data_IF_319842436000
#
_entry.id   IF_319842436000
#
_cell.length_a   1.000
_cell.length_b   1.000
_cell.length_c   1.000
_cell.angle_alpha   90.00
_cell.angle_beta   90.00
_cell.angle_gamma   90.00
#
_symmetry.space_group_name_H-M   'P 1'
#
loop_
_entity.id
_entity.type
_entity.pdbx_description
1 polymer ?
#
# COMPACT_ATOMS: atom_id res chain seq x y z
N UNK A 1 24.78 15.44 8.98
CA UNK A 1 25.30 14.73 10.02
C UNK A 1 26.43 13.57 8.82
N UNK A 2 27.03 12.76 8.60
CA UNK A 2 27.56 12.09 7.74
C UNK A 2 27.38 10.64 8.45
N UNK A 3 26.70 9.63 8.03
CA UNK A 3 26.38 8.18 9.05
C UNK A 3 28.10 7.44 9.29
N UNK A 4 28.46 7.27 10.34
CA UNK A 4 29.59 6.51 10.68
C UNK A 4 29.41 4.93 9.39
N UNK A 5 30.10 5.18 9.02
CA UNK A 5 29.57 3.78 7.70
C UNK A 5 30.15 2.21 8.30
N UNK A 6 30.56 2.52 9.57
CA UNK A 6 31.41 1.02 10.63
C UNK A 6 30.19 1.03 11.32
N UNK A 7 28.92 1.57 11.36
CA UNK A 7 27.87 1.38 12.34
C UNK A 7 26.40 0.62 11.18
N UNK A 8 25.92 -0.25 11.62
CA UNK A 8 24.25 -0.18 11.08
C UNK A 8 23.72 0.69 11.18
N UNK A 9 22.74 1.19 9.86
CA UNK A 9 21.86 1.97 9.94
C UNK A 9 20.53 1.90 9.56
N UNK A 10 19.49 2.02 10.55
CA UNK A 10 18.14 2.18 9.87
C UNK A 10 17.24 3.57 9.70
N UNK A 11 16.99 3.45 8.45
CA UNK A 11 16.23 4.74 7.71
C UNK A 11 15.13 4.36 7.54
N UNK A 12 14.17 5.12 7.76
CA UNK A 12 12.62 4.76 7.54
C UNK A 12 12.63 6.28 6.89
N UNK A 13 11.90 6.03 5.63
CA UNK A 13 11.08 7.23 4.81
C UNK A 13 10.07 7.05 4.64
N UNK A 14 9.07 8.09 5.27
CA UNK A 14 7.83 8.33 5.29
C UNK A 14 7.29 9.18 3.67
N UNK A 15 6.79 8.78 2.86
CA UNK A 15 5.94 9.45 1.65
C UNK A 15 4.79 9.85 2.12
N UNK A 16 4.42 10.67 1.82
CA UNK A 16 2.87 11.56 2.01
C UNK A 16 1.95 10.58 0.36
N UNK A 17 2.90 10.86 -0.87
CA UNK A 17 2.31 10.60 -2.11
C UNK A 17 1.86 9.22 -1.86
N UNK A 18 1.07 7.90 -2.71
CA UNK A 18 0.11 8.72 -3.21
C UNK A 18 -1.03 9.35 -2.68
N UNK A 19 -1.06 9.80 -1.51
CA UNK A 19 -2.44 9.94 -0.97
C UNK A 19 -3.03 11.49 -1.38
N UNK A 20 -4.40 11.43 -1.23
CA UNK A 20 -5.00 12.62 -1.54
C UNK A 20 -4.07 14.13 -1.18
N UNK A 21 -4.41 15.13 -1.24
CA UNK A 21 -4.96 15.60 -2.73
C UNK A 21 -4.17 15.30 -3.95
N UNK A 22 -4.58 14.62 -4.93
CA UNK A 22 -4.19 14.19 -6.39
C UNK A 22 -4.21 15.39 -6.99
N UNK A 23 -3.45 16.63 -7.02
CA UNK A 23 -3.84 17.56 -7.76
C UNK A 23 -2.92 17.67 -8.80
N UNK A 24 -4.03 17.65 -9.88
CA UNK A 24 -3.38 18.02 -11.03
C UNK A 24 -2.14 18.81 -11.44
N UNK A 25 -1.38 18.71 -12.70
CA UNK A 25 -0.13 19.66 -13.22
C UNK A 25 -0.55 20.73 -13.35
N UNK A 26 -2.03 20.63 -13.87
CA UNK A 26 -2.71 22.12 -14.30
C UNK A 26 -3.36 23.48 -13.20
N UNK A 27 -3.07 22.66 -12.08
CA UNK A 27 -3.72 24.01 -10.79
C UNK A 27 -2.20 24.85 -10.28
N UNK A 28 -1.28 24.29 -11.31
CA UNK A 28 0.40 25.11 -11.15
C UNK A 28 0.41 25.91 -12.78
N UNK A 29 0.13 25.07 -13.46
CA UNK A 29 0.64 25.68 -14.87
C UNK A 29 -0.72 25.23 -15.44
N UNK A 30 -1.41 26.22 -15.88
CA UNK A 30 -2.70 25.71 -17.11
C UNK A 30 -2.32 25.11 -18.25
N UNK A 31 -1.20 25.34 -18.64
CA UNK A 31 -0.43 25.07 -19.87
C UNK A 31 -0.17 23.06 -19.59
N UNK A 32 -0.31 22.56 -18.54
CA UNK A 32 0.11 21.42 -18.27
C UNK A 32 -1.44 20.64 -17.75
N UNK A 33 -0.96 19.48 -18.38
CA UNK A 33 -2.24 18.35 -18.26
C UNK A 33 -1.80 17.20 -17.89
N UNK A 34 -2.49 16.57 -17.33
CA UNK A 34 -2.22 14.97 -16.34
C UNK A 34 -2.16 14.84 -17.68
N UNK A 35 -1.08 13.39 -17.50
CA UNK A 35 -0.36 12.99 -18.51
C UNK A 35 -1.04 11.56 -18.73
N UNK A 36 -2.01 11.55 -18.45
CA UNK A 36 -2.45 10.29 -17.78
C UNK A 36 -4.00 10.28 -18.83
N UNK A 37 -3.88 11.20 -18.79
CA UNK A 37 -5.15 12.10 -19.44
C UNK A 37 -5.73 13.41 -19.83
N UNK A 38 -4.91 13.92 -20.90
CA UNK A 38 -4.43 14.74 -21.83
C UNK A 38 -5.86 15.41 -21.75
N UNK A 39 -6.60 15.21 -22.58
CA UNK A 39 -7.79 15.50 -23.03
C UNK A 39 -9.28 15.60 -22.15
N UNK A 40 -9.16 15.33 -20.56
CA UNK A 40 -9.73 16.03 -19.37
C UNK A 40 -10.45 17.59 -20.11
N UNK A 41 -11.85 17.87 -19.84
CA UNK A 41 -11.91 19.16 -19.76
C UNK A 41 -13.05 19.94 -19.03
N UNK A 42 -12.57 19.03 -17.88
CA UNK A 42 -13.58 18.78 -17.17
C UNK A 42 -13.96 19.59 -15.66
N UNK A 43 -14.27 19.44 -15.05
CA UNK A 43 -14.00 20.47 -13.43
C UNK A 43 -12.62 19.24 -13.20
N UNK A 44 -11.46 19.97 -12.65
CA UNK A 44 -10.32 19.32 -11.59
C UNK A 44 -11.26 18.79 -10.39
N UNK A 45 -10.87 17.10 -10.11
CA UNK A 45 -11.34 16.33 -8.43
C UNK A 45 -10.16 15.94 -8.17
N UNK A 46 -9.45 16.84 -8.01
CA UNK A 46 -8.19 16.31 -7.13
C UNK A 46 -8.04 15.68 -5.64
N UNK A 47 -9.26 15.87 -5.14
CA UNK A 47 -9.62 15.51 -4.00
C UNK A 47 -11.14 14.89 -3.45
N UNK A 48 -11.49 13.81 -4.43
CA UNK A 48 -12.64 13.34 -4.27
C UNK A 48 -13.18 12.84 -2.77
N UNK A 49 -14.70 13.02 -2.74
CA UNK A 49 -15.68 12.57 -1.72
C UNK A 49 -15.67 11.05 -1.49
N UNK A 50 -15.00 10.27 -0.32
CA UNK A 50 -15.47 9.24 0.50
C UNK A 50 -17.14 8.77 -0.01
N UNK A 51 -17.47 7.73 -1.07
CA UNK A 51 -18.74 7.77 -1.17
C UNK A 51 -18.53 6.00 -2.22
N UNK A 52 -19.88 6.21 -2.66
CA UNK A 52 -19.91 5.66 -3.77
C UNK A 52 -19.99 5.73 -4.87
N UNK A 53 -19.33 5.47 -5.86
CA UNK A 53 -18.93 6.51 -6.74
C UNK A 53 -20.08 7.12 -8.04
N UNK A 54 -21.01 5.94 -8.21
CA UNK A 54 -21.86 6.33 -9.01
C UNK A 54 -23.35 7.20 -8.37
N UNK A 55 -23.30 7.27 -6.98
CA UNK A 55 -23.52 8.57 -6.11
C UNK A 55 -23.33 10.10 -6.46
N UNK A 56 -22.19 10.36 -7.36
CA UNK A 56 -21.16 11.89 -7.23
C UNK A 56 -20.67 11.84 -8.30
N UNK A 57 -19.66 10.99 -9.55
CA UNK A 57 -19.29 10.70 -10.39
C UNK A 57 -19.81 10.19 -11.37
N UNK A 58 -19.59 10.83 -12.34
CA UNK A 58 -19.96 10.18 -13.97
C UNK A 58 -18.52 9.19 -14.44
N UNK A 59 -18.71 8.49 -15.29
CA UNK A 59 -17.62 7.66 -15.51
C UNK A 59 -16.26 8.17 -16.23
N UNK A 60 -16.72 9.48 -16.67
CA UNK A 60 -15.50 10.01 -17.07
C UNK A 60 -14.17 10.76 -16.21
N UNK A 61 -15.44 11.44 -15.26
CA UNK A 61 -14.37 12.06 -14.01
C UNK A 61 -13.95 11.11 -13.23
N UNK A 62 -14.45 9.57 -13.70
CA UNK A 62 -14.03 8.24 -12.34
C UNK A 62 -12.57 8.00 -13.34
N UNK A 63 -13.07 7.83 -14.67
CA UNK A 63 -11.50 8.20 -15.54
C UNK A 63 -10.18 8.99 -14.86
N UNK A 64 -10.71 10.25 -14.97
CA UNK A 64 -9.67 11.31 -14.49
C UNK A 64 -9.49 10.93 -13.16
N UNK A 65 -10.14 10.84 -12.14
CA UNK A 65 -9.67 10.60 -10.68
C UNK A 65 -8.14 9.67 -11.08
N UNK A 66 -8.49 8.09 -11.48
CA UNK A 66 -7.50 7.49 -11.48
C UNK A 66 -6.42 7.56 -12.08
N UNK A 67 -6.33 8.62 -13.27
CA UNK A 67 -5.42 9.34 -13.92
C UNK A 67 -4.58 9.82 -13.20
N UNK A 68 -5.39 10.81 -12.09
CA UNK A 68 -4.71 11.63 -11.53
C UNK A 68 -3.99 11.27 -10.30
N UNK A 69 -4.41 9.93 -9.66
CA UNK A 69 -3.62 8.58 -8.94
C UNK A 69 -2.42 8.28 -9.74
N UNK A 70 -2.62 8.29 -10.63
CA UNK A 70 -1.61 7.17 -11.52
C UNK A 70 -0.67 8.34 -12.02
N UNK A 71 -0.61 8.71 -12.00
CA UNK A 71 0.30 10.30 -11.75
C UNK A 71 1.34 10.78 -10.46
N UNK A 72 0.61 10.18 -9.51
CA UNK A 72 1.11 10.37 -8.05
C UNK A 72 1.51 8.90 -7.79
N UNK A 73 1.20 7.70 -8.33
CA UNK A 73 2.06 6.85 -8.28
C UNK A 73 3.76 6.87 -9.17
N UNK A 74 2.85 7.22 -10.48
CA UNK A 74 4.44 7.60 -10.91
C UNK A 74 5.34 8.36 -10.55
N UNK A 75 5.40 9.31 -9.56
CA UNK A 75 5.74 10.28 -9.16
C UNK A 75 6.41 9.89 -8.17
N UNK A 76 6.43 8.64 -6.87
CA UNK A 76 6.27 8.24 -5.75
C UNK A 76 7.24 7.05 -6.31
N UNK A 77 7.31 6.18 -7.59
CA UNK A 77 8.20 5.37 -8.39
C UNK A 77 9.69 6.22 -8.94
N UNK A 78 9.21 7.38 -9.37
CA UNK A 78 10.53 8.00 -9.51
C UNK A 78 11.44 8.67 -8.75
N UNK A 79 10.77 9.03 -7.56
CA UNK A 79 11.89 9.46 -5.97
C UNK A 79 12.18 8.09 -5.39
N UNK A 80 11.36 6.77 -5.54
CA UNK A 80 11.95 5.74 -4.88
C UNK A 80 13.14 5.07 -6.04
N UNK A 81 13.33 5.73 -6.98
CA UNK A 81 14.31 5.35 -8.01
C UNK A 81 15.14 5.57 -7.88
N UNK A 82 15.23 7.46 -7.11
CA UNK A 82 16.40 8.17 -7.12
C UNK A 82 16.85 7.86 -5.50
N UNK A 83 16.25 6.86 -4.70
CA UNK A 83 16.73 6.18 -2.91
C UNK A 83 17.58 5.29 -3.37
N UNK A 84 17.03 4.49 -4.06
CA UNK A 84 18.10 3.20 -4.82
C UNK A 84 18.96 3.67 -5.30
N UNK A 85 19.31 4.41 -6.30
CA UNK A 85 20.26 5.03 -7.33
C UNK A 85 21.21 5.54 -5.86
N UNK A 86 21.03 6.51 -4.69
CA UNK A 86 21.49 6.64 -4.34
C UNK A 86 22.32 5.21 -3.53
N UNK A 87 22.16 4.46 -2.60
CA UNK A 87 21.77 3.70 -1.95
C UNK A 87 23.32 2.61 -3.38
N UNK A 88 23.26 2.94 -4.28
CA UNK A 88 24.05 1.74 -4.99
C UNK A 88 25.08 3.31 -5.22
N UNK A 89 25.51 4.50 -5.62
CA UNK A 89 26.19 5.24 -5.67
C UNK A 89 26.91 5.43 -4.16
N UNK A 90 26.69 4.86 -3.15
CA UNK A 90 27.16 4.89 -1.72
C UNK A 90 27.95 3.45 -1.72
N UNK A 91 27.54 2.11 -2.25
CA UNK A 91 28.02 1.14 -2.38
C UNK A 91 27.26 0.40 -1.61
N UNK A 92 25.90 0.41 -1.13
CA UNK A 92 25.75 0.04 0.19
C UNK A 92 24.35 -1.40 -0.17
N UNK A 93 24.28 -1.64 -1.39
CA UNK A 93 23.48 -2.07 -2.10
C UNK A 93 23.56 -3.88 -1.14
N UNK A 94 25.04 -3.94 -1.41
CA UNK A 94 24.54 -5.57 -0.40
C UNK A 94 24.59 -5.44 0.96
N UNK A 95 25.07 -4.22 1.65
CA UNK A 95 24.59 -5.15 3.08
C UNK A 95 23.12 -3.97 3.56
N UNK A 96 22.51 -3.38 2.59
CA UNK A 96 21.08 -2.79 2.72
C UNK A 96 20.12 -3.71 2.78
N UNK A 97 19.55 -4.32 3.41
CA UNK A 97 17.47 -4.83 3.17
C UNK A 97 16.41 -3.49 2.88
N UNK A 98 16.13 -3.73 1.58
CA UNK A 98 15.10 -2.33 1.65
C UNK A 98 13.99 -3.05 1.11
N UNK A 99 12.83 -2.39 1.54
CA UNK A 99 11.43 -2.81 2.50
C UNK A 99 10.81 -1.26 1.48
N UNK A 100 9.73 -1.29 0.66
CA UNK A 100 8.56 -0.89 -0.18
C UNK A 100 7.85 -1.39 0.06
N UNK A 101 6.70 -0.63 1.04
CA UNK A 101 5.03 -1.09 1.71
C UNK A 101 4.27 -0.06 1.53
N UNK A 102 2.75 0.14 1.28
CA UNK A 102 1.91 0.77 1.75
C UNK A 102 1.29 0.61 3.34
N UNK A 103 1.05 1.55 3.91
CA UNK A 103 0.07 1.33 4.91
C UNK A 103 -1.15 0.80 4.77
N UNK A 104 -1.70 1.07 3.73
CA UNK A 104 -3.37 0.58 2.94
C UNK A 104 -3.52 0.74 1.60
N UNK A 105 -4.57 0.54 1.06
CA UNK A 105 -4.40 1.02 -0.60
C UNK A 105 -5.73 2.19 -0.35
N UNK A 106 -6.25 1.84 -1.80
CA UNK A 106 -7.01 3.43 -2.08
C UNK A 106 -8.07 2.95 -2.94
N UNK A 107 -9.34 2.83 -2.75
CA UNK A 107 -10.37 2.40 -3.59
C UNK A 107 -10.78 3.61 -4.49
N UNK A 108 -10.83 3.11 -5.86
CA UNK A 108 -11.00 4.19 -7.12
C UNK A 108 -12.14 4.06 -8.00
N UNK A 109 -13.51 3.36 -7.20
CA UNK A 109 -14.63 3.53 -7.88
C UNK A 109 -14.65 1.98 -8.50
N UNK A 110 -15.33 2.04 -9.40
CA UNK A 110 -15.83 0.73 -9.98
C UNK A 110 -15.01 0.71 -11.25
N UNK A 111 -14.21 -0.55 -11.23
CA UNK A 111 -13.00 -0.47 -12.04
C UNK A 111 -13.27 -2.52 -12.13
N UNK A 112 -12.90 -3.41 -12.76
CA UNK A 112 -13.17 -5.10 -13.35
C UNK A 112 -13.08 -5.29 -11.68
N UNK A 113 -12.66 -4.92 -10.29
CA UNK A 113 -12.43 -5.35 -9.26
C UNK A 113 -13.08 -4.63 -8.21
N UNK A 114 -13.30 -3.65 -8.34
CA UNK A 114 -14.03 -2.77 -7.47
C UNK A 114 -15.43 -2.75 -6.66
N UNK A 115 -15.36 -2.33 -5.57
CA UNK A 115 -17.01 -2.50 -4.65
C UNK A 115 -17.44 -1.42 -4.92
N UNK A 116 -17.01 -0.26 -6.25
CA UNK A 116 -17.68 0.91 -6.37
C UNK A 116 -17.25 2.21 -5.59
N UNK A 117 -16.53 1.60 -4.71
CA UNK A 117 -15.89 3.05 -3.55
C UNK A 117 -15.01 4.08 -3.69
N UNK A 118 -14.86 5.24 -3.73
CA UNK A 118 -14.04 6.11 -4.00
C UNK A 118 -13.59 6.75 -2.32
N UNK A 119 -12.27 6.73 -2.24
CA UNK A 119 -11.01 6.82 -0.88
C UNK A 119 -11.61 6.08 -0.10
N UNK A 120 -10.56 5.52 0.88
CA UNK A 120 -10.47 5.25 2.12
C UNK A 120 -11.21 5.85 3.21
N UNK A 121 -11.40 5.99 4.41
CA UNK A 121 -11.95 6.69 5.32
C UNK A 121 -13.37 5.91 5.24
N UNK A 122 -13.92 4.62 4.60
CA UNK A 122 -14.81 4.10 5.74
C UNK A 122 -14.28 2.48 5.99
N UNK A 123 -15.49 2.07 6.99
CA UNK A 123 -15.03 0.61 7.47
C UNK A 123 -14.94 -0.87 6.50
N UNK A 124 -14.86 -0.25 5.18
CA UNK A 124 -14.91 -1.61 4.26
C UNK A 124 -13.37 -1.85 4.35
N UNK A 125 -13.11 -2.96 4.67
CA UNK A 125 -11.92 -3.94 4.64
C UNK A 125 -12.06 -4.88 3.15
N UNK A 126 -11.82 -4.19 2.10
CA UNK A 126 -12.15 -4.62 0.64
C UNK A 126 -10.60 -4.86 0.36
N UNK A 127 -10.67 -5.92 -0.54
CA UNK A 127 -9.15 -5.97 -1.55
C UNK A 127 -8.42 -4.56 -1.89
N UNK A 128 -9.18 -3.78 -1.93
CA UNK A 128 -8.61 -2.37 -2.79
C UNK A 128 -7.70 -1.25 -1.42
N UNK A 129 -8.44 -1.91 -0.41
CA UNK A 129 -7.80 -1.00 1.04
C UNK A 129 -6.54 -1.89 1.55
N UNK A 130 -7.30 -3.10 1.93
CA UNK A 130 -6.24 -4.12 2.63
C UNK A 130 -5.01 -4.89 1.84
N UNK A 131 -5.27 -4.79 0.62
CA UNK A 131 -3.99 -5.68 -0.56
C UNK A 131 -3.30 -4.66 -0.62
N UNK A 132 -2.04 -4.47 0.03
CA UNK A 132 -1.04 -3.30 -0.34
C UNK A 132 -0.02 -3.90 -0.67
N UNK A 133 0.82 -3.62 -1.71
CA UNK A 133 2.14 -4.06 -2.04
C UNK A 133 3.11 -4.25 -0.87
N UNK A 134 3.84 -4.84 -1.30
CA UNK A 134 5.20 -5.34 -0.64
C UNK A 134 6.12 -5.69 -1.52
N UNK A 135 7.22 -5.32 -1.30
CA UNK A 135 8.79 -5.28 -2.13
C UNK A 135 9.47 -5.70 -1.39
N UNK A 136 10.56 -6.46 -1.31
CA UNK A 136 11.85 -6.74 -0.30
C UNK A 136 12.99 -6.81 -0.84
N UNK A 137 14.31 -6.43 -1.17
CA UNK A 137 15.06 -6.46 -1.87
C UNK A 137 16.26 -6.75 -0.48
N UNK A 138 16.61 -7.62 -0.25
CA UNK A 138 17.85 -7.65 0.16
C UNK A 138 19.15 -9.12 -0.33
N UNK A 139 20.51 -8.85 0.10
CA UNK A 139 21.86 -9.64 -0.78
C UNK A 139 21.30 -11.30 -0.45
N UNK A 140 21.33 -11.81 -1.43
CA UNK A 140 21.23 -13.52 -0.81
C UNK A 140 19.76 -13.81 -1.73
N UNK A 141 19.04 -13.20 -2.01
CA UNK A 141 17.02 -13.05 -2.48
C UNK A 141 17.54 -13.30 -3.91
N UNK A 142 16.67 -14.00 -4.44
CA UNK A 142 16.25 -13.89 -5.79
C UNK A 142 15.91 -13.20 -6.49
N UNK A 143 16.51 -12.29 -7.59
CA UNK A 143 15.53 -10.95 -8.06
C UNK A 143 14.06 -11.70 -9.12
N UNK A 144 13.30 -10.73 -8.78
CA UNK A 144 11.82 -10.90 -9.79
C UNK A 144 11.20 -12.05 -9.20
N UNK A 145 11.26 -12.26 -8.37
CA UNK A 145 10.42 -13.77 -7.54
C UNK A 145 9.19 -13.40 -7.16
N UNK A 146 8.09 -13.41 -7.33
CA UNK A 146 7.02 -13.44 -6.70
C UNK A 146 6.29 -14.21 -6.01
N UNK A 147 5.36 -13.81 -4.56
CA UNK A 147 5.16 -14.88 -3.81
C UNK A 147 3.56 -14.48 -3.92
N UNK A 148 2.87 -16.18 -3.75
CA UNK A 148 0.96 -15.66 -3.31
C UNK A 148 0.49 -16.00 -1.53
N UNK A 149 1.46 -16.45 -0.99
CA UNK A 149 1.76 -16.25 0.34
C UNK A 149 1.02 -15.05 0.96
N UNK A 150 0.08 -15.43 1.80
CA UNK A 150 -0.76 -14.61 2.60
C UNK A 150 0.30 -13.94 3.96
N UNK A 151 0.76 -12.13 4.08
CA UNK A 151 1.77 -11.84 4.41
C UNK A 151 1.31 -10.72 5.03
N UNK A 152 1.39 -9.97 5.79
CA UNK A 152 0.94 -8.44 6.57
C UNK A 152 2.02 -7.57 6.49
N UNK A 153 1.77 -6.44 7.19
CA UNK A 153 2.88 -5.62 7.57
C UNK A 153 3.49 -5.51 8.50
N UNK A 154 3.02 -6.17 9.89
CA UNK A 154 3.53 -6.83 10.96
C UNK A 154 4.86 -7.64 10.84
N UNK A 155 4.76 -8.38 9.60
CA UNK A 155 5.44 -9.65 9.82
C UNK A 155 7.09 -9.16 9.21
N UNK A 156 6.99 -7.42 8.91
CA UNK A 156 8.41 -6.49 8.43
C UNK A 156 9.18 -6.85 9.22
N UNK A 157 8.94 -6.62 10.93
CA UNK A 157 9.74 -6.46 12.41
C UNK A 157 10.69 -7.78 12.20
N UNK A 158 9.85 -8.71 12.76
CA UNK A 158 10.37 -10.10 12.92
C UNK A 158 11.05 -10.60 11.30
N UNK A 159 10.91 -10.71 10.11
CA UNK A 159 11.62 -10.35 8.86
C UNK A 159 13.01 -9.41 9.13
N UNK A 160 13.15 -8.00 9.49
CA UNK A 160 14.36 -7.41 9.06
C UNK A 160 15.17 -7.99 10.76
N UNK A 161 14.58 -8.49 11.67
CA UNK A 161 15.57 -9.04 12.90
C UNK A 161 15.92 -10.36 12.73
N UNK A 162 15.29 -11.14 11.88
CA UNK A 162 15.89 -12.23 11.79
C UNK A 162 16.99 -12.08 10.86
N UNK A 163 17.00 -11.13 9.42
CA UNK A 163 18.05 -10.96 8.53
C UNK A 163 19.16 -10.32 9.47
N UNK A 164 18.84 -9.29 9.94
CA UNK A 164 20.01 -9.37 11.02
C UNK A 164 20.70 -9.61 12.24
N UNK A 165 20.35 -11.41 11.94
CA UNK A 165 20.47 -12.10 12.86
C UNK A 165 20.66 -11.91 14.59
N UNK A 166 19.56 -10.75 14.86
CA UNK A 166 18.62 -10.57 16.17
C UNK A 166 17.67 -12.28 16.86
N UNK A 167 18.20 -12.39 18.35
CA UNK A 167 17.79 -13.51 18.64
C UNK A 167 16.05 -14.01 18.30
N UNK A 168 15.26 -14.54 18.02
CA UNK A 168 14.11 -14.89 17.91
C UNK A 168 12.78 -14.66 18.91
N UNK A 169 13.94 -14.89 19.85
CA UNK A 169 12.90 -14.55 21.77
C UNK A 169 12.92 -12.91 21.92
N UNK A 170 13.77 -12.05 21.33
CA UNK A 170 13.14 -10.86 21.23
C UNK A 170 12.08 -10.57 20.25
N UNK A 171 11.42 -11.16 19.82
CA UNK A 171 10.01 -11.50 18.90
C UNK A 171 9.34 -12.08 19.30
N UNK A 172 9.17 -12.76 20.69
CA UNK A 172 8.54 -14.17 21.09
C UNK A 172 6.81 -13.68 21.52
N UNK A 173 6.52 -12.52 21.56
CA UNK A 173 5.17 -11.46 22.05
C UNK A 173 4.91 -11.44 20.82
N UNK A 174 5.39 -10.81 19.76
CA UNK A 174 4.99 -10.96 18.51
C UNK A 174 4.01 -11.70 17.97
N UNK A 175 2.58 -11.19 17.19
CA UNK A 175 1.81 -12.34 16.12
C UNK A 175 2.29 -12.52 15.04
N UNK A 176 3.39 -11.83 14.91
CA UNK A 176 4.03 -11.58 13.65
C UNK A 176 4.72 -12.65 13.13
N UNK A 177 4.60 -12.84 11.66
CA UNK A 177 5.42 -14.50 11.54
C UNK A 177 7.09 -13.68 10.28
N UNK A 178 8.42 -14.24 10.41
CA UNK A 178 9.34 -13.30 10.07
C UNK A 178 8.93 -14.13 8.29
N UNK A 179 8.84 -13.28 7.61
CA UNK A 179 8.92 -13.84 5.58
C UNK A 179 10.58 -14.16 5.51
N UNK A 180 11.84 -14.11 6.00
CA UNK A 180 13.21 -14.92 5.45
C UNK A 180 12.95 -15.82 5.37
N UNK A 181 12.60 -16.73 5.94
CA UNK A 181 12.15 -18.26 4.90
C UNK A 181 11.50 -18.86 3.75
N UNK A 182 10.32 -17.77 3.82
CA UNK A 182 9.40 -17.29 2.29
C UNK A 182 10.35 -16.93 1.63
N UNK A 183 11.43 -15.77 2.01
CA UNK A 183 11.84 -14.90 1.04
C UNK A 183 13.53 -15.88 0.40
N UNK A 184 13.72 -16.72 1.34
CA UNK A 184 14.83 -17.95 0.42
C UNK A 184 14.25 -19.07 0.17
N UNK A 185 12.92 -19.43 -0.12
CA UNK A 185 12.34 -20.24 -0.98
C UNK A 185 12.45 -21.28 -0.18
N UNK A 186 12.37 -21.62 1.16
CA UNK A 186 12.86 -22.71 2.40
C UNK A 186 10.99 -23.09 2.70
N UNK A 187 10.34 -22.15 2.42
CA UNK A 187 8.87 -22.24 2.41
C UNK A 187 7.93 -21.73 1.85
N UNK A 188 6.74 -22.57 1.30
CA UNK A 188 5.69 -21.64 0.39
C UNK A 188 4.71 -21.13 0.55
N UNK A 189 4.58 -20.91 2.40
CA UNK A 189 3.81 -20.41 3.44
C UNK A 189 3.76 -19.88 4.18
N UNK A 190 3.49 -19.25 5.00
CA UNK A 190 3.71 -19.12 6.66
C UNK A 190 2.29 -19.28 7.17
N UNK A 191 1.38 -18.77 6.82
CA UNK A 191 -0.02 -19.15 7.70
C UNK A 191 -1.13 -19.31 6.89
N UNK A 192 -2.07 -20.05 7.01
CA UNK A 192 -3.63 -20.18 6.42
C UNK A 192 -4.65 -19.17 6.54
N UNK A 193 -4.66 -18.21 6.79
CA UNK A 193 -5.42 -16.97 7.25
C UNK A 193 -4.51 -15.87 8.08
N UNK A 194 -5.15 -14.53 7.37
CA UNK A 194 -4.65 -13.45 8.24
C UNK A 194 -5.95 -12.73 8.83
N UNK A 195 -5.75 -11.71 9.85
CA UNK A 195 -6.55 -10.76 10.01
C UNK A 195 -6.42 -9.80 9.64
N UNK A 196 -7.63 -8.77 9.57
CA UNK A 196 -7.11 -7.47 9.41
C UNK A 196 -8.58 -7.22 9.55
N UNK A 197 -8.66 -5.42 9.65
CA UNK A 197 -10.17 -4.82 10.16
C UNK A 197 -9.69 -3.32 10.19
N UNK A 198 -10.99 -2.49 10.46
CA UNK A 198 -11.48 -1.28 10.95
C UNK A 198 -11.53 -1.40 12.18
N UNK A 199 -10.49 -0.40 13.05
CA UNK A 199 -10.59 -0.64 14.60
C UNK A 199 -11.88 -0.19 15.13
N UNK A 200 -12.59 -1.03 16.36
CA UNK A 200 -13.16 -1.24 16.53
C UNK A 200 -15.02 -0.74 15.63
N UNK A 201 -15.00 -1.10 14.55
CA UNK A 201 -15.83 -1.26 13.73
C UNK A 201 -16.07 -2.53 12.75
N UNK A 202 -15.35 -3.27 12.37
CA UNK A 202 -15.28 -4.68 11.76
C UNK A 202 -13.57 -5.24 11.45
N UNK A 203 -14.01 -6.76 11.48
CA UNK A 203 -12.35 -7.78 11.32
C UNK A 203 -12.97 -8.25 10.46
N UNK A 204 -11.86 -8.71 9.64
CA UNK A 204 -11.60 -9.97 8.61
C UNK A 204 -10.61 -10.41 8.66
N UNK A 205 -11.10 -11.79 8.39
CA UNK A 205 -10.53 -13.20 8.34
C UNK A 205 -10.30 -12.99 7.03
N UNK A 206 -9.62 -13.73 6.27
CA UNK A 206 -9.06 -13.51 4.46
C UNK A 206 -7.78 -15.13 4.75
N UNK A 207 -8.12 -15.62 3.78
CA UNK A 207 -7.29 -17.02 3.20
C UNK A 207 -7.25 -16.77 1.59
N UNK A 208 -6.72 -18.01 1.25
CA UNK A 208 -6.79 -17.88 -0.48
C UNK A 208 -7.93 -17.92 -1.13
N UNK A 209 -9.00 -18.34 -0.50
CA UNK A 209 -10.27 -18.26 -1.45
C UNK A 209 -11.15 -17.41 -1.14
N UNK A 210 -11.46 -16.91 0.28
CA UNK A 210 -12.27 -16.12 0.76
C UNK A 210 -11.93 -15.40 1.43
N UNK A 211 -12.43 -14.07 1.93
CA UNK A 211 -12.56 -13.12 2.65
C UNK A 211 -13.94 -12.94 3.16
N UNK A 212 -13.85 -12.96 4.76
CA UNK A 212 -15.33 -12.83 5.31
C UNK A 212 -15.15 -11.56 6.14
N UNK A 213 -15.92 -10.43 6.54
CA UNK A 213 -16.20 -9.48 7.01
C UNK A 213 -17.06 -9.75 8.38
N UNK A 214 -16.58 -9.44 9.71
CA UNK A 214 -17.66 -9.52 10.60
C UNK A 214 -18.11 -8.02 11.31
N UNK A 215 -18.31 -7.93 10.93
CA UNK A 215 -19.36 -6.24 11.32
C UNK A 215 -19.25 -5.88 13.25
N UNK A 216 -18.47 -5.62 14.07
CA UNK A 216 -18.68 -5.45 15.58
C UNK A 216 -19.87 -4.26 16.07
N UNK A 217 -20.22 -3.36 15.09
CA UNK A 217 -21.43 -2.10 15.46
C UNK A 217 -22.10 -2.32 13.91
N UNK A 218 -23.55 -2.95 13.88
CA UNK A 218 -24.69 -2.71 12.77
C UNK A 218 -24.93 -1.32 12.59
N UNK A 219 -24.91 -0.50 13.56
CA UNK A 219 -25.08 1.38 13.37
C UNK A 219 -23.78 1.55 12.53
N UNK A 220 -22.82 0.90 12.29
CA UNK A 220 -21.55 1.52 11.32
C UNK A 220 -21.99 1.01 9.91
N UNK A 221 -22.72 0.25 9.73
CA UNK A 221 -22.80 -0.61 8.62
C UNK A 221 -24.06 -0.05 8.16
N UNK A 222 -25.29 0.15 8.69
CA UNK A 222 -25.90 1.24 8.52
C UNK A 222 -25.63 2.47 8.28
N UNK A 223 -24.65 3.40 8.64
CA UNK A 223 -23.98 4.93 8.65
C UNK A 223 -23.53 4.89 6.90
N UNK A 224 -22.32 3.32 6.65
CA UNK A 224 -21.57 3.02 5.69
C UNK A 224 -22.65 3.09 4.34
N UNK A 225 -23.61 2.52 4.47
CA UNK A 225 -24.85 2.33 3.28
C UNK A 225 -25.11 3.47 3.11
N UNK A 226 -26.13 4.44 4.52
CA UNK A 226 -26.81 5.60 4.18
C UNK A 226 -25.59 6.82 4.03
N UNK A 227 -24.50 6.90 3.37
CA UNK A 227 -23.66 8.18 3.36
C UNK A 227 -23.91 8.44 2.06
N UNK A 228 -24.62 7.47 1.13
CA UNK A 228 -24.77 7.24 -0.79
C UNK A 228 -26.18 7.79 -0.57
N UNK A 229 -26.95 8.86 0.39
CA UNK A 229 -28.12 9.38 0.09
C UNK A 229 -28.09 10.84 -0.20
#
# INVERSE_FOLDING_TARGET
EEADRNKPFFLWIDSFDPHEPWDAPSIYDEDLKCPYDPDYDGQEIWNPVSTYADNVYTDREMEHIRALYSEKVTNVDKWLGKVLDKIRDLGLEKDTMVVMMSDHGEPLGNDEHGHGIVRKCRPWPYEELVHVPMIIKAEGLEAGKRSSALVQNIDITPTMMEWMDIPADACAQMQAKSLWPLLKGEVEDIRDFLITGFFGQCWSIINKDWSYIHWLNPVALENSEAGGK
#
